data_IF_672310288146
#
_entry.id   IF_672310288146
#
_cell.length_a   1.000
_cell.length_b   1.000
_cell.length_c   1.000
_cell.angle_alpha   90.00
_cell.angle_beta   90.00
_cell.angle_gamma   90.00
#
_symmetry.space_group_name_H-M   'P 1'
#
loop_
_entity.id
_entity.type
_entity.pdbx_description
1 polymer ?
#
# COMPACT_ATOMS: atom_id res chain seq x y z
N UNK A 1 0.96 -15.80 -23.73
CA UNK A 1 2.22 -15.83 -23.97
C UNK A 1 2.43 -14.75 -25.37
N UNK A 2 1.49 -14.97 -26.62
CA UNK A 2 1.22 -14.28 -27.28
C UNK A 2 0.63 -13.34 -27.92
N UNK A 3 -0.70 -12.79 -26.58
CA UNK A 3 -1.74 -11.93 -26.61
C UNK A 3 -0.90 -10.80 -26.21
N UNK A 4 -1.74 -9.80 -26.95
CA UNK A 4 -1.04 -8.02 -27.07
C UNK A 4 -1.06 -7.38 -25.73
N UNK A 5 -0.10 -6.96 -25.29
CA UNK A 5 -0.54 -5.79 -24.08
C UNK A 5 0.01 -4.24 -24.34
N UNK A 6 0.98 -4.04 -24.36
CA UNK A 6 1.07 -2.14 -24.33
C UNK A 6 2.52 -2.14 -25.31
N UNK A 7 1.78 -1.02 -25.75
CA UNK A 7 3.35 -1.00 -26.37
C UNK A 7 4.80 -0.30 -25.57
N UNK A 8 6.40 -1.20 -26.16
CA UNK A 8 7.04 -1.32 -25.67
C UNK A 8 7.62 0.68 -25.89
N UNK A 9 8.06 1.81 -25.24
CA UNK A 9 8.27 3.03 -25.96
C UNK A 9 10.12 2.95 -24.86
N UNK A 10 10.44 3.21 -26.00
CA UNK A 10 12.35 3.24 -25.36
C UNK A 10 12.83 4.75 -25.45
N UNK A 11 13.89 4.68 -24.83
CA UNK A 11 14.40 7.11 -24.66
C UNK A 11 14.96 6.93 -26.07
N UNK A 12 15.16 5.91 -26.97
CA UNK A 12 15.84 6.04 -28.07
C UNK A 12 14.64 6.12 -29.09
N UNK A 13 13.11 5.89 -29.23
CA UNK A 13 12.46 6.50 -29.66
C UNK A 13 11.93 8.20 -29.79
N UNK A 14 11.29 8.46 -31.19
CA UNK A 14 11.44 9.77 -31.46
C UNK A 14 9.62 9.83 -31.10
N UNK A 15 9.23 11.16 -30.87
CA UNK A 15 7.58 11.23 -30.55
C UNK A 15 6.90 10.41 -31.43
N UNK A 16 7.18 10.55 -32.51
CA UNK A 16 6.13 9.85 -34.09
C UNK A 16 6.00 8.42 -33.72
N UNK A 17 7.32 7.74 -33.37
CA UNK A 17 7.44 6.34 -33.48
C UNK A 17 6.59 6.03 -31.92
N UNK A 18 6.79 6.58 -31.52
CA UNK A 18 6.14 5.91 -29.75
C UNK A 18 4.66 6.26 -29.96
N UNK A 19 3.74 7.56 -30.59
CA UNK A 19 2.81 7.75 -30.80
C UNK A 19 1.94 6.29 -31.60
N UNK A 20 2.97 5.94 -32.85
CA UNK A 20 2.62 4.80 -33.42
C UNK A 20 2.91 3.06 -33.34
N UNK A 21 3.95 3.37 -31.95
CA UNK A 21 4.42 2.26 -31.38
C UNK A 21 3.06 1.49 -31.37
N UNK A 22 2.93 0.16 -31.96
CA UNK A 22 2.55 -1.25 -32.41
C UNK A 22 2.29 -1.96 -30.88
N UNK A 23 1.32 -2.66 -30.26
CA UNK A 23 1.28 -3.43 -29.02
C UNK A 23 2.27 -4.06 -29.26
N UNK A 24 3.17 -4.65 -28.12
CA UNK A 24 3.80 -5.79 -28.46
C UNK A 24 3.20 -7.11 -27.08
N UNK A 25 3.55 -8.19 -27.51
CA UNK A 25 3.18 -9.27 -26.72
C UNK A 25 3.24 -9.11 -24.97
N UNK A 26 3.00 -10.20 -24.57
CA UNK A 26 2.84 -10.15 -22.77
C UNK A 26 4.34 -10.65 -22.76
N UNK A 27 4.82 -11.38 -23.57
CA UNK A 27 6.22 -12.04 -23.34
C UNK A 27 7.46 -11.37 -23.95
N UNK A 28 7.08 -10.37 -24.58
CA UNK A 28 8.07 -9.26 -24.88
C UNK A 28 8.13 -8.18 -24.03
N UNK A 29 6.92 -7.82 -23.15
CA UNK A 29 6.43 -7.04 -22.48
C UNK A 29 7.70 -7.45 -20.96
N UNK A 30 7.42 -8.72 -20.78
CA UNK A 30 8.24 -9.31 -19.47
C UNK A 30 9.54 -9.58 -19.67
N UNK A 31 9.99 -10.08 -21.31
CA UNK A 31 11.54 -9.67 -21.61
C UNK A 31 12.01 -8.38 -21.41
N UNK A 32 11.62 -7.39 -21.95
CA UNK A 32 12.30 -5.90 -21.54
C UNK A 32 11.97 -5.67 -19.87
N UNK A 33 10.87 -6.40 -19.06
CA UNK A 33 11.03 -5.50 -18.10
C UNK A 33 12.10 -6.59 -17.19
N UNK A 34 12.38 -8.00 -17.49
CA UNK A 34 13.90 -8.85 -17.06
C UNK A 34 15.30 -8.02 -17.63
N UNK A 35 15.03 -7.64 -19.04
CA UNK A 35 16.35 -7.09 -19.36
C UNK A 35 16.93 -5.83 -18.31
N UNK A 36 15.86 -5.12 -18.23
CA UNK A 36 16.10 -3.87 -17.26
C UNK A 36 16.12 -4.06 -15.72
N UNK A 37 15.70 -4.81 -15.10
CA UNK A 37 16.50 -5.48 -13.97
C UNK A 37 17.55 -5.96 -13.82
N UNK A 38 17.93 -7.10 -14.61
CA UNK A 38 18.89 -7.46 -14.51
C UNK A 38 19.70 -6.54 -15.09
N UNK A 39 19.72 -5.57 -15.83
CA UNK A 39 20.97 -4.46 -16.16
C UNK A 39 20.97 -3.36 -14.67
N UNK A 40 19.69 -2.89 -14.17
CA UNK A 40 19.57 -2.10 -12.75
C UNK A 40 20.26 -2.64 -11.84
N UNK A 41 20.36 -4.05 -11.37
CA UNK A 41 20.66 -4.41 -10.53
C UNK A 41 22.08 -4.41 -9.96
N UNK A 42 22.91 -5.15 -11.11
CA UNK A 42 24.74 -4.43 -10.78
C UNK A 42 25.06 -3.60 -10.85
N UNK A 43 24.13 -2.66 -11.38
CA UNK A 43 24.87 -0.70 -11.06
C UNK A 43 24.21 -0.55 -10.08
N UNK A 44 22.93 -1.12 -9.36
CA UNK A 44 22.79 -0.61 -8.29
C UNK A 44 23.31 -1.29 -6.74
N UNK A 45 23.99 -2.17 -7.07
CA UNK A 45 25.03 -3.37 -5.86
C UNK A 45 26.12 -2.03 -5.60
N UNK A 46 26.57 -1.66 -7.29
CA UNK A 46 27.94 -0.98 -7.06
C UNK A 46 27.45 0.35 -6.71
N UNK A 47 26.34 0.87 -6.55
CA UNK A 47 25.96 2.16 -6.29
C UNK A 47 24.97 2.36 -5.26
N UNK A 48 25.30 1.47 -3.67
CA UNK A 48 24.52 1.95 -2.37
C UNK A 48 23.80 3.26 -2.38
N UNK A 49 22.41 3.21 -2.29
CA UNK A 49 21.99 3.97 -1.18
C UNK A 49 21.16 3.90 -0.37
N UNK A 50 22.14 4.13 0.66
CA UNK A 50 21.47 4.13 1.92
C UNK A 50 20.76 4.99 2.63
N UNK A 51 19.57 4.03 3.77
CA UNK A 51 18.56 4.70 4.50
C UNK A 51 17.66 5.54 3.69
N UNK A 52 17.50 5.92 2.53
CA UNK A 52 16.50 6.34 2.21
C UNK A 52 15.16 5.44 1.51
N UNK A 53 14.31 5.02 2.56
CA UNK A 53 13.44 4.52 1.68
C UNK A 53 12.20 5.11 0.26
N UNK A 54 12.48 6.22 0.42
CA UNK A 54 12.26 7.12 -0.75
C UNK A 54 12.93 6.66 -2.10
N UNK A 55 14.17 6.00 -2.28
CA UNK A 55 14.76 5.92 -3.10
C UNK A 55 15.12 4.22 -3.43
N UNK A 56 15.33 4.14 -4.87
CA UNK A 56 15.05 2.97 -5.70
C UNK A 56 16.62 2.24 -5.10
N UNK A 57 16.43 1.39 -4.60
CA UNK A 57 18.18 0.49 -4.04
C UNK A 57 18.21 -1.18 -5.01
N UNK A 58 18.97 -1.45 -4.99
CA UNK A 58 19.52 -3.44 -5.17
C UNK A 58 18.39 -3.96 -4.46
N UNK A 59 18.10 -3.52 -2.87
CA UNK A 59 16.87 -4.55 -2.34
C UNK A 59 15.77 -4.10 -3.15
N UNK A 60 15.57 -2.93 -3.68
CA UNK A 60 14.04 -3.08 -4.36
C UNK A 60 13.69 -3.70 -5.86
N UNK A 61 15.14 -3.45 -6.60
CA UNK A 61 15.03 -3.74 -7.93
C UNK A 61 14.68 -5.74 -7.41
N UNK A 62 15.48 -5.74 -6.91
CA UNK A 62 15.42 -7.75 -6.29
C UNK A 62 14.55 -7.69 -6.16
N UNK A 63 13.17 -7.01 -5.47
CA UNK A 63 11.97 -7.13 -4.73
C UNK A 63 11.25 -7.61 -5.94
N UNK A 64 10.95 -6.05 -6.97
CA UNK A 64 10.29 -6.40 -8.40
C UNK A 64 10.65 -7.51 -9.13
N UNK A 65 12.19 -7.83 -9.60
CA UNK A 65 12.23 -8.96 -10.65
C UNK A 65 11.96 -10.21 -10.18
N UNK A 66 11.64 -10.18 -8.33
CA UNK A 66 11.19 -11.48 -7.46
C UNK A 66 9.24 -11.77 -8.36
N UNK A 67 8.43 -10.74 -8.25
CA UNK A 67 7.31 -10.46 -8.21
C UNK A 67 7.13 -10.80 -9.67
N UNK A 68 8.05 -10.31 -10.61
CA UNK A 68 8.11 -10.30 -12.16
C UNK A 68 8.37 -12.10 -12.12
N UNK A 69 8.84 -12.42 -11.95
CA UNK A 69 9.48 -13.82 -11.45
C UNK A 69 8.33 -15.00 -11.41
N UNK A 70 7.51 -14.56 -10.17
CA UNK A 70 6.53 -15.28 -9.45
C UNK A 70 5.41 -14.61 -10.54
N UNK A 71 5.18 -13.96 -11.38
CA UNK A 71 4.31 -14.03 -12.23
C UNK A 71 4.21 -14.64 -13.64
N UNK A 72 5.71 -14.95 -14.03
CA UNK A 72 5.92 -15.44 -14.67
C UNK A 72 5.77 -17.27 -14.59
N UNK A 73 6.06 -17.49 -13.30
CA UNK A 73 5.65 -18.72 -12.80
C UNK A 73 7.09 -19.36 -12.77
N UNK A 74 7.90 -18.49 -12.44
CA UNK A 74 9.48 -18.91 -12.34
C UNK A 74 9.95 -18.99 -10.65
N UNK A 75 9.04 -19.42 -10.20
CA UNK A 75 9.08 -19.63 -8.64
C UNK A 75 9.90 -19.86 -7.54
N UNK A 76 11.36 -20.36 -8.43
CA UNK A 76 12.92 -20.47 -7.57
C UNK A 76 13.56 -19.00 -7.45
N UNK A 77 13.69 -18.77 -8.86
CA UNK A 77 13.93 -17.32 -9.53
C UNK A 77 13.61 -16.12 -8.44
N UNK A 78 12.06 -16.57 -8.27
CA UNK A 78 11.28 -15.76 -7.57
C UNK A 78 11.54 -15.73 -5.85
N UNK A 79 11.93 -17.10 -5.30
CA UNK A 79 12.12 -17.20 -3.91
C UNK A 79 13.74 -16.23 -3.64
N UNK A 80 14.61 -16.71 -4.82
CA UNK A 80 15.78 -16.60 -5.01
C UNK A 80 16.17 -15.02 -4.23
N UNK A 81 15.25 -14.28 -5.39
CA UNK A 81 15.12 -12.70 -5.07
C UNK A 81 14.55 -11.99 -4.43
N UNK A 82 13.43 -12.89 -3.73
CA UNK A 82 13.22 -12.16 -2.74
C UNK A 82 13.69 -12.44 -1.30
N UNK A 83 14.69 -13.14 -1.18
CA UNK A 83 15.83 -13.62 0.03
C UNK A 83 16.85 -13.01 -0.16
N UNK A 84 16.70 -12.44 -1.54
CA UNK A 84 17.93 -11.07 -1.47
C UNK A 84 17.28 -9.64 -1.23
N UNK A 85 16.71 -9.60 -1.76
CA UNK A 85 15.69 -8.24 -1.34
C UNK A 85 15.68 -7.89 -0.13
N UNK A 86 15.37 -8.86 1.06
CA UNK A 86 14.94 -8.99 2.48
C UNK A 86 16.31 -8.73 2.89
N UNK A 87 17.24 -10.06 2.51
CA UNK A 87 18.68 -9.59 3.05
C UNK A 87 19.31 -8.01 2.93
N UNK A 88 19.52 -7.49 2.02
CA UNK A 88 19.77 -6.34 1.24
C UNK A 88 19.32 -5.00 2.00
N UNK A 89 17.87 -4.92 2.46
CA UNK A 89 17.05 -4.18 2.71
C UNK A 89 17.58 -4.25 4.37
N UNK A 90 17.28 -5.51 4.99
CA UNK A 90 17.28 -5.53 6.49
C UNK A 90 16.20 -5.28 7.12
N UNK A 91 15.12 -5.31 6.11
CA UNK A 91 13.46 -5.19 6.33
C UNK A 91 12.97 -6.73 7.23
N UNK A 92 12.13 -5.86 8.30
CA UNK A 92 11.85 -7.08 9.57
C UNK A 92 10.47 -7.06 9.24
N UNK A 93 9.81 -8.03 9.60
CA UNK A 93 8.32 -7.81 9.38
C UNK A 93 7.88 -7.33 10.84
N UNK A 94 6.35 -7.06 10.40
CA UNK A 94 5.78 -6.51 11.41
C UNK A 94 5.47 -7.49 12.94
N UNK A 95 5.77 -7.18 14.08
CA UNK A 95 5.15 -7.99 15.06
C UNK A 95 3.74 -7.98 15.31
N UNK A 96 2.83 -8.96 15.90
CA UNK A 96 1.37 -8.92 16.11
C UNK A 96 0.94 -7.84 16.39
N UNK A 97 1.64 -6.98 17.80
CA UNK A 97 1.41 -6.10 18.44
C UNK A 97 1.77 -5.24 17.73
N UNK A 98 2.68 -4.65 16.57
CA UNK A 98 2.48 -3.71 15.48
C UNK A 98 1.30 -3.62 14.54
N UNK A 99 1.11 -5.01 14.40
CA UNK A 99 -0.29 -5.31 13.22
C UNK A 99 -1.19 -5.40 14.06
N UNK A 100 -1.61 -5.12 14.76
CA UNK A 100 -2.83 -4.92 16.00
C UNK A 100 -3.06 -3.63 16.31
N UNK A 101 -2.15 -2.50 15.52
CA UNK A 101 -1.93 -1.04 15.58
C UNK A 101 -2.67 -0.24 14.60
N UNK A 102 -3.95 0.03 13.89
CA UNK A 102 -4.14 0.95 12.86
C UNK A 102 -2.88 2.20 12.83
N UNK A 103 -1.99 1.65 12.06
CA UNK A 103 -1.11 2.86 11.56
C UNK A 103 -0.79 2.28 10.17
N UNK A 104 0.19 2.08 9.68
CA UNK A 104 0.72 1.84 7.79
C UNK A 104 0.69 2.76 7.22
N UNK A 105 0.69 4.12 7.83
CA UNK A 105 0.65 5.43 7.33
C UNK A 105 2.12 5.84 7.44
N UNK A 106 2.66 5.29 8.32
CA UNK A 106 4.24 5.79 8.53
C UNK A 106 5.12 4.73 7.73
N UNK A 107 6.69 5.45 7.62
CA UNK A 107 7.46 4.60 7.26
C UNK A 107 8.53 3.88 8.19
N UNK A 108 8.34 2.16 8.20
CA UNK A 108 8.43 1.05 9.04
C UNK A 108 9.41 0.21 8.52
N UNK A 109 10.46 -0.33 9.20
CA UNK A 109 11.46 -1.28 9.35
C UNK A 109 11.12 -2.54 8.24
N UNK A 110 9.70 -3.10 8.06
CA UNK A 110 9.13 -3.77 7.37
C UNK A 110 8.71 -2.93 6.06
N UNK A 111 9.09 -1.91 5.68
CA UNK A 111 9.07 -1.52 4.22
C UNK A 111 10.41 -1.15 3.66
N UNK A 112 10.64 -1.99 2.52
CA UNK A 112 11.55 -1.72 1.79
C UNK A 112 11.69 -0.33 0.80
N UNK A 113 10.31 -0.12 0.47
CA UNK A 113 10.48 0.74 -0.46
C UNK A 113 8.69 1.76 -0.34
N UNK A 114 8.75 2.78 -0.01
CA UNK A 114 7.77 3.99 -0.30
C UNK A 114 8.07 5.07 -0.65
N UNK A 115 6.48 6.00 -1.11
CA UNK A 115 6.54 6.65 -1.19
C UNK A 115 6.37 7.71 -0.48
N UNK A 116 7.15 8.37 0.37
CA UNK A 116 6.99 9.33 1.28
C UNK A 116 6.20 10.77 1.07
N UNK A 117 5.30 11.11 1.68
CA UNK A 117 4.14 11.53 1.37
C UNK A 117 4.35 13.16 2.53
N UNK A 118 4.81 14.25 2.49
CA UNK A 118 5.05 15.41 3.18
C UNK A 118 3.78 16.27 3.40
N UNK A 119 3.50 17.48 4.02
CA UNK A 119 2.93 18.55 4.15
C UNK A 119 2.97 18.96 2.70
N UNK A 120 4.26 19.01 1.90
CA UNK A 120 4.50 19.74 0.73
C UNK A 120 4.22 19.58 -0.35
N UNK A 121 3.84 18.05 -0.58
CA UNK A 121 3.11 17.45 -2.11
C UNK A 121 1.64 18.04 -1.79
N UNK A 122 1.57 18.29 -3.26
CA UNK A 122 0.58 18.59 -4.09
C UNK A 122 -0.43 17.87 -3.44
N UNK A 123 -0.39 16.24 -3.05
CA UNK A 123 -1.15 15.53 -2.95
C UNK A 123 -2.66 15.76 -1.05
N UNK A 124 -1.28 16.28 -0.63
CA UNK A 124 -1.68 17.17 0.26
C UNK A 124 -2.44 18.38 0.92
N UNK A 125 -2.13 19.22 -0.58
CA UNK A 125 -2.69 20.45 -0.63
C UNK A 125 -3.66 20.62 -1.18
N UNK A 126 -4.28 19.49 -1.93
CA UNK A 126 -5.51 19.65 -2.63
C UNK A 126 -6.79 19.12 -1.29
N UNK A 127 -6.38 19.06 -0.31
CA UNK A 127 -7.32 18.57 0.96
C UNK A 127 -7.94 17.73 0.79
N UNK A 128 -9.44 17.70 0.75
CA UNK A 128 -10.19 16.07 0.90
C UNK A 128 -10.43 15.70 -0.29
N UNK A 129 -9.57 16.10 -1.81
CA UNK A 129 -9.74 15.24 -2.63
C UNK A 129 -8.74 15.05 -3.03
N UNK A 130 -7.65 13.96 -2.11
CA UNK A 130 -6.36 13.38 -2.39
C UNK A 130 -6.25 12.04 -1.76
N UNK A 131 -5.35 11.32 -2.39
CA UNK A 131 -5.15 9.78 -2.52
C UNK A 131 -5.21 9.45 -0.80
N UNK A 132 -4.81 10.36 0.37
CA UNK A 132 -4.64 9.26 1.68
C UNK A 132 -6.21 9.60 2.00
N UNK A 133 -7.03 10.09 1.60
CA UNK A 133 -8.22 10.67 2.14
C UNK A 133 -9.21 9.59 1.56
N UNK A 134 -8.90 9.04 0.07
CA UNK A 134 -9.66 7.68 -0.34
C UNK A 134 -9.34 6.06 0.30
N UNK A 135 -8.11 6.32 1.20
CA UNK A 135 -7.75 5.09 1.91
C UNK A 135 -8.16 5.18 3.13
N UNK A 136 -8.51 6.16 4.22
CA UNK A 136 -8.52 6.56 5.51
C UNK A 136 -9.85 6.56 5.85
N UNK A 137 -10.43 5.43 5.87
CA UNK A 137 -12.16 5.26 6.68
C UNK A 137 -12.02 6.04 8.04
N UNK A 138 -10.90 6.08 8.79
CA UNK A 138 -10.98 6.32 10.38
C UNK A 138 -10.63 7.81 10.98
N UNK A 139 -10.32 8.64 9.43
CA UNK A 139 -10.58 9.86 10.40
C UNK A 139 -11.61 10.97 10.01
N UNK A 140 -12.28 10.42 9.40
CA UNK A 140 -13.07 11.30 9.02
C UNK A 140 -13.38 12.47 7.65
N UNK A 141 -12.13 11.97 7.40
CA UNK A 141 -11.39 12.90 6.45
C UNK A 141 -11.65 12.38 5.19
N UNK A 142 -11.82 11.02 4.88
CA UNK A 142 -12.16 10.53 3.69
C UNK A 142 -13.30 11.61 2.61
N UNK A 143 -13.54 11.14 1.62
CA UNK A 143 -14.11 11.71 0.84
C UNK A 143 -15.63 12.69 1.15
N UNK A 144 -15.96 12.52 2.83
CA UNK A 144 -17.31 12.59 2.90
C UNK A 144 -17.54 13.37 4.18
N UNK A 145 -16.90 14.34 4.65
CA UNK A 145 -17.43 14.60 5.59
C UNK A 145 -16.66 15.94 5.46
N UNK A 146 -18.26 16.75 5.62
CA UNK A 146 -18.61 18.26 6.05
C UNK A 146 -18.92 18.64 4.67
N UNK A 147 -19.80 17.83 3.45
CA UNK A 147 -20.14 18.65 2.28
C UNK A 147 -21.62 18.38 2.08
N UNK A 148 -22.44 17.10 2.78
CA UNK A 148 -23.53 16.25 2.60
C UNK A 148 -23.46 15.00 1.66
N UNK A 149 -21.94 14.50 1.14
CA UNK A 149 -22.00 13.69 0.41
C UNK A 149 -21.73 12.31 0.71
N UNK A 150 -22.06 11.49 0.13
CA UNK A 150 -22.41 10.18 0.59
C UNK A 150 -20.83 9.50 0.53
N UNK A 151 -20.86 9.11 2.47
CA UNK A 151 -19.55 8.47 2.63
C UNK A 151 -19.13 7.27 1.72
N UNK A 152 -17.96 7.07 0.78
CA UNK A 152 -17.31 5.59 0.35
C UNK A 152 -16.63 5.29 1.52
N UNK A 153 -17.21 4.46 2.28
CA UNK A 153 -16.61 3.22 2.74
C UNK A 153 -15.78 1.94 1.89
N UNK A 154 -14.64 2.18 2.50
CA UNK A 154 -14.09 0.41 2.28
C UNK A 154 -14.27 -0.49 3.22
N UNK A 155 -14.91 -1.33 2.74
CA UNK A 155 -15.75 -2.30 3.24
C UNK A 155 -15.03 -3.46 2.71
N UNK A 156 -14.79 -4.21 3.53
CA UNK A 156 -14.48 -5.83 3.39
C UNK A 156 -15.82 -6.62 2.94
N UNK A 157 -16.07 -7.72 1.91
CA UNK A 157 -17.42 -8.12 2.19
C UNK A 157 -17.54 -9.21 3.19
N UNK A 158 -18.76 -9.37 3.40
CA UNK A 158 -18.77 -10.21 4.90
C UNK A 158 -18.56 -11.57 4.71
N UNK A 159 -19.15 -12.68 3.70
CA UNK A 159 -18.25 -13.37 3.74
C UNK A 159 -16.69 -13.73 3.76
N UNK A 160 -16.72 -12.67 3.07
CA UNK A 160 -14.79 -12.93 3.29
C UNK A 160 -14.31 -12.38 4.46
N UNK A 161 -15.08 -11.36 4.97
CA UNK A 161 -14.49 -11.82 7.08
C UNK A 161 -15.06 -12.63 7.81
N UNK A 162 -16.00 -13.26 7.91
CA UNK A 162 -16.45 -14.38 8.13
C UNK A 162 -15.03 -15.73 7.93
N UNK A 163 -14.87 -15.44 6.90
CA UNK A 163 -13.95 -16.71 6.91
C UNK A 163 -12.39 -16.34 7.37
N UNK A 164 -11.83 -15.18 7.73
CA UNK A 164 -10.62 -14.42 8.48
C UNK A 164 -10.61 -15.64 9.86
N UNK A 165 -9.51 -16.63 10.18
CA UNK A 165 -9.72 -17.07 11.47
C UNK A 165 -9.59 -15.98 12.52
N UNK A 166 -10.45 -16.61 13.37
CA UNK A 166 -10.09 -15.58 15.13
C UNK A 166 -8.89 -14.94 15.51
N UNK A 167 -8.07 -16.04 15.18
CA UNK A 167 -6.76 -16.02 16.00
C UNK A 167 -5.56 -14.98 14.21
N UNK A 168 -6.31 -14.88 13.73
CA UNK A 168 -5.59 -13.81 12.84
C UNK A 168 -6.08 -12.48 13.09
N UNK A 169 -5.21 -11.74 13.16
CA UNK A 169 -4.85 -10.10 14.21
C UNK A 169 -5.61 -9.27 13.42
N UNK A 170 -5.31 -9.79 11.78
CA UNK A 170 -5.65 -8.91 10.80
C UNK A 170 -7.43 -8.75 10.52
N UNK A 171 -8.02 -9.57 11.15
CA UNK A 171 -9.70 -9.94 10.96
C UNK A 171 -10.12 -8.02 11.81
N UNK A 172 -9.12 -7.59 12.62
CA UNK A 172 -9.74 -6.48 13.31
C UNK A 172 -9.71 -5.39 12.57
N UNK A 173 -8.85 -5.61 11.06
CA UNK A 173 -8.31 -4.20 10.63
C UNK A 173 -9.84 -3.35 9.99
N UNK A 174 -10.76 -4.48 10.15
CA UNK A 174 -12.19 -4.39 9.60
C UNK A 174 -13.07 -4.47 11.41
N UNK A 175 -14.04 -3.21 11.34
CA UNK A 175 -15.36 -3.47 12.59
C UNK A 175 -16.06 -4.94 11.66
N UNK A 176 -16.67 -5.33 12.74
CA UNK A 176 -17.43 -6.52 12.57
C UNK A 176 -18.82 -6.20 12.17
N UNK A 177 -20.24 -7.04 12.56
CA UNK A 177 -21.60 -6.54 12.45
C UNK A 177 -21.84 -5.58 13.18
N UNK A 178 -21.62 -5.73 14.50
CA UNK A 178 -21.48 -5.12 15.48
C UNK A 178 -20.86 -3.37 15.57
N UNK A 179 -20.30 -3.65 14.83
CA UNK A 179 -19.01 -2.07 14.50
C UNK A 179 -17.92 -2.13 15.84
N UNK A 180 -17.42 -3.28 16.17
CA UNK A 180 -16.19 -3.32 17.07
C UNK A 180 -15.55 -4.16 16.21
N UNK A 181 -14.02 -3.62 16.55
CA UNK A 181 -12.78 -3.76 16.04
C UNK A 181 -11.87 -3.90 17.44
N UNK A 182 -11.42 -5.05 17.68
CA UNK A 182 -10.49 -5.16 18.70
C UNK A 182 -8.92 -4.85 18.53
N UNK A 183 -8.75 -4.35 17.54
CA UNK A 183 -7.68 -3.44 16.84
C UNK A 183 -8.09 -1.91 17.55
N UNK A 184 -9.02 -1.57 17.18
CA UNK A 184 -9.22 -0.11 17.54
C UNK A 184 -9.38 0.11 18.99
N UNK A 185 -9.85 -0.64 20.01
CA UNK A 185 -10.12 -1.17 21.51
C UNK A 185 -8.66 -1.30 22.32
N UNK A 186 -7.65 -1.76 21.76
CA UNK A 186 -6.36 -2.14 21.76
C UNK A 186 -5.44 -0.87 21.41
N UNK A 187 -5.83 -0.31 20.21
CA UNK A 187 -4.68 0.83 19.68
C UNK A 187 -5.25 1.85 20.87
N UNK A 188 -6.47 2.91 20.99
CA UNK A 188 -7.39 3.39 21.56
C UNK A 188 -7.96 3.96 22.56
N UNK A 189 -7.71 3.03 23.45
CA UNK A 189 -8.20 2.16 24.79
C UNK A 189 -9.95 1.53 24.70
N UNK A 190 -10.53 1.51 25.32
CA UNK A 190 -11.77 0.96 25.70
C UNK A 190 -12.74 1.53 25.47
N UNK A 191 -14.04 1.74 24.38
CA UNK A 191 -14.98 2.03 23.71
C UNK A 191 -14.86 2.62 22.50
N UNK A 192 -13.28 3.00 22.03
CA UNK A 192 -13.18 3.46 21.08
C UNK A 192 -13.52 2.81 19.82
N UNK A 193 -14.24 1.44 19.42
CA UNK A 193 -14.85 1.15 18.79
C UNK A 193 -16.58 1.84 18.09
N UNK A 194 -16.86 1.86 19.97
CA UNK A 194 -18.24 2.98 19.97
C UNK A 194 -18.53 4.02 20.10
N UNK A 195 -17.23 4.74 19.42
CA UNK A 195 -16.85 6.39 19.26
C UNK A 195 -17.14 6.11 17.77
N UNK A 196 -16.48 5.38 17.05
CA UNK A 196 -17.11 5.15 15.54
C UNK A 196 -18.21 5.10 15.27
N UNK A 197 -19.16 3.56 15.57
CA UNK A 197 -20.16 3.84 15.73
C UNK A 197 -21.04 5.19 15.81
N UNK A 198 -20.64 5.62 16.80
CA UNK A 198 -21.56 7.05 17.26
C UNK A 198 -21.37 8.16 15.96
N UNK A 199 -20.52 8.45 15.22
CA UNK A 199 -19.99 9.38 14.61
C UNK A 199 -20.90 9.00 13.32
N UNK A 200 -21.87 8.17 13.18
CA UNK A 200 -22.84 7.83 11.58
C UNK A 200 -22.24 7.98 10.58
N UNK A 201 -21.24 8.15 10.38
CA UNK A 201 -19.94 7.65 9.53
C UNK A 201 -19.45 6.53 9.06
N UNK A 202 -19.65 5.65 9.46
CA UNK A 202 -18.56 4.41 9.31
C UNK A 202 -19.79 3.25 9.64
N UNK A 203 -19.78 2.75 8.20
CA UNK A 203 -21.03 1.40 8.06
C UNK A 203 -20.39 -0.29 8.20
N UNK A 204 -20.88 -1.26 8.69
CA UNK A 204 -20.11 -2.27 9.35
C UNK A 204 -19.31 -2.77 8.11
N UNK A 205 -17.98 -3.57 8.32
CA UNK A 205 -16.83 -3.88 7.67
C UNK A 205 -16.35 -3.18 7.25
N UNK A 206 -16.21 -1.81 7.91
CA UNK A 206 -15.06 -0.78 7.34
C UNK A 206 -14.06 -0.83 7.33
N UNK A 207 -13.06 -0.57 7.03
CA UNK A 207 -11.28 -0.73 7.14
C UNK A 207 -11.16 0.28 8.38
N UNK A 208 -10.42 0.09 9.30
CA UNK A 208 -10.34 0.50 10.16
C UNK A 208 -7.90 0.58 10.61
N UNK A 209 -8.06 -0.12 9.19
CA UNK A 209 -6.34 -0.08 9.19
C UNK A 209 -5.01 0.63 9.26
N UNK A 210 -6.19 1.75 8.80
CA UNK A 210 -5.39 2.89 8.64
C UNK A 210 -5.99 4.00 9.64
N UNK A 211 -4.74 4.32 10.43
CA UNK A 211 -5.34 5.37 11.79
C UNK A 211 -4.91 6.64 11.70
N UNK A 212 -4.87 7.64 12.38
CA UNK A 212 -4.71 8.70 12.44
C UNK A 212 -3.10 8.28 13.41
N UNK A 213 -2.08 9.28 13.08
CA UNK A 213 -0.99 9.52 14.22
C UNK A 213 -1.43 9.95 15.73
N UNK A 214 -0.34 9.95 16.51
CA UNK A 214 -0.62 10.73 17.57
C UNK A 214 -2.34 10.32 18.19
N UNK A 215 -2.70 9.36 18.29
CA UNK A 215 -4.01 9.22 18.79
C UNK A 215 -5.04 10.23 18.94
N UNK A 216 -5.15 11.25 17.58
CA UNK A 216 -5.80 11.88 17.10
C UNK A 216 -7.26 11.13 16.80
N UNK A 217 -8.00 10.80 17.67
CA UNK A 217 -9.14 9.73 17.47
C UNK A 217 -10.12 10.89 17.15
N UNK A 218 -11.03 10.83 15.89
CA UNK A 218 -12.48 10.90 15.77
C UNK A 218 -12.41 12.39 16.02
N UNK A 219 -11.72 13.62 16.20
CA UNK A 219 -11.86 14.67 16.39
C UNK A 219 -12.34 15.86 14.93
N UNK A 220 -12.96 15.74 14.17
CA UNK A 220 -13.31 16.69 13.04
C UNK A 220 -12.27 17.68 13.00
N UNK A 221 -12.04 18.29 14.09
CA UNK A 221 -11.85 19.43 14.02
C UNK A 221 -9.83 19.51 13.55
N UNK A 222 -9.40 18.61 14.29
CA UNK A 222 -7.57 18.65 14.10
C UNK A 222 -7.23 17.55 13.13
N UNK A 223 -8.33 17.02 11.74
CA UNK A 223 -8.02 15.68 10.85
C UNK A 223 -7.34 16.40 9.45
N UNK A 224 -6.89 17.47 9.59
CA UNK A 224 -5.39 18.34 8.20
C UNK A 224 -4.55 18.34 8.58
N UNK A 225 -4.31 17.22 10.00
CA UNK A 225 -2.40 17.22 10.11
C UNK A 225 -1.75 15.71 9.89
#
# INVERSE_FOLDING_TARGET
>A
EEELAVPIVTETMSEDEAMNNPLATVKDVYTQIMSDLDTAIPYLENNPVDGDKAQINAAVAYGLRARANMLMGEYANAATDAGKALELSGATPYSIEEVSVPSFNNVANSWIWGSIITTNNDVVQTGIINWPSHLCSMTGNGYTTGIGMNVVHKRINSALWERIPETDVRKGWWVDADMFSPNLEYAYGTGASAGIANAAVFATYTNVKFGPQDNIVFNTENSQD
#
